data_IF_675095212521
#
_entry.id   IF_675095212521
#
_cell.length_a   1.000
_cell.length_b   1.000
_cell.length_c   1.000
_cell.angle_alpha   90.00
_cell.angle_beta   90.00
_cell.angle_gamma   90.00
#
_symmetry.space_group_name_H-M   'P 1'
#
loop_
_entity.id
_entity.type
_entity.pdbx_description
1 polymer ?
#
# COMPACT_ATOMS: atom_id res chain seq x y z
N UNK A 1 13.10 -6.95 0.00
CA UNK A 1 11.62 -6.83 -0.71
C UNK A 1 11.17 -5.42 -1.05
N UNK A 2 11.80 -4.48 -2.07
CA UNK A 2 11.36 -3.22 -2.41
C UNK A 2 10.08 -2.87 -2.43
N UNK A 3 9.07 -2.64 -1.72
CA UNK A 3 8.13 -2.15 -1.80
C UNK A 3 8.38 -1.01 -2.23
N UNK A 4 7.97 -0.79 -3.67
CA UNK A 4 7.71 0.97 -4.10
C UNK A 4 6.85 1.82 -3.60
N UNK A 5 7.67 2.19 -2.29
CA UNK A 5 8.02 3.29 -1.45
C UNK A 5 8.18 4.34 -2.25
N UNK A 6 7.69 5.52 -1.87
CA UNK A 6 8.35 6.67 -2.58
C UNK A 6 9.70 6.76 -2.42
N UNK A 7 10.20 6.79 -2.96
CA UNK A 7 11.97 6.35 -2.99
C UNK A 7 12.26 8.14 -2.18
N UNK A 8 11.73 8.97 -2.87
CA UNK A 8 11.94 10.47 -2.69
C UNK A 8 11.92 11.14 -1.07
N UNK A 9 12.53 12.02 -0.56
CA UNK A 9 11.79 12.40 0.66
C UNK A 9 10.32 13.58 0.26
N UNK A 10 9.44 13.42 0.79
CA UNK A 10 8.36 14.39 0.41
C UNK A 10 8.83 16.02 0.92
N UNK A 11 9.06 16.63 0.40
CA UNK A 11 9.51 18.19 0.68
C UNK A 11 8.14 18.77 1.68
N UNK A 12 6.59 18.66 0.53
CA UNK A 12 5.42 18.59 1.18
C UNK A 12 4.60 17.28 1.24
N UNK A 13 3.73 17.07 2.32
CA UNK A 13 2.46 16.02 2.15
C UNK A 13 1.46 16.68 2.41
N UNK A 14 0.41 16.36 1.34
CA UNK A 14 -0.94 16.83 2.31
C UNK A 14 -1.71 15.32 1.97
N UNK A 15 -2.06 15.22 3.37
CA UNK A 15 -2.92 13.96 3.82
C UNK A 15 -4.61 14.45 3.91
N UNK A 16 -5.27 12.94 3.67
CA UNK A 16 -6.63 13.08 4.58
C UNK A 16 -6.75 11.61 5.03
N UNK A 17 -7.66 11.33 6.00
CA UNK A 17 -7.81 10.12 6.33
C UNK A 17 -9.52 9.90 6.45
N UNK A 18 -10.50 9.29 5.89
CA UNK A 18 -11.94 9.29 6.11
C UNK A 18 -11.82 7.71 7.16
N UNK A 19 -12.95 7.67 7.55
CA UNK A 19 -12.90 6.89 8.67
C UNK A 19 -14.68 6.61 8.49
N UNK A 20 -15.45 5.44 8.60
CA UNK A 20 -16.89 5.10 8.48
C UNK A 20 -16.99 3.99 9.34
N UNK A 21 -17.81 3.99 10.52
CA UNK A 21 -18.01 2.89 11.47
C UNK A 21 -16.36 3.00 12.08
N UNK A 22 -16.30 1.08 12.66
CA UNK A 22 -15.21 1.15 13.26
C UNK A 22 -14.61 -0.49 12.10
N UNK A 23 -15.19 -0.13 10.82
CA UNK A 23 -14.24 -1.19 10.22
C UNK A 23 -14.03 -0.55 8.48
N UNK A 24 -14.27 0.21 8.17
CA UNK A 24 -13.65 0.81 7.01
C UNK A 24 -12.68 2.32 7.16
N UNK A 25 -11.67 2.51 6.45
CA UNK A 25 -11.14 3.32 6.77
C UNK A 25 -10.50 3.57 5.33
N UNK A 26 -10.81 4.84 4.68
CA UNK A 26 -10.02 5.45 3.83
C UNK A 26 -8.54 5.95 3.67
N UNK A 27 -7.64 6.42 2.96
CA UNK A 27 -6.58 7.05 2.91
C UNK A 27 -6.38 7.62 1.96
N UNK A 28 -5.89 9.11 1.57
CA UNK A 28 -5.61 9.49 0.19
C UNK A 28 -4.69 10.92 0.89
N UNK A 29 -3.45 10.89 0.05
CA UNK A 29 -1.92 11.45 0.36
C UNK A 29 -1.64 11.89 -1.13
N UNK A 30 -1.12 13.36 -0.85
CA UNK A 30 -0.60 13.36 -2.37
C UNK A 30 0.90 14.04 -1.71
N UNK A 31 2.26 13.96 -2.31
CA UNK A 31 2.95 14.01 -2.24
C UNK A 31 4.28 15.16 -3.17
N UNK A 32 4.93 16.35 -2.74
CA UNK A 32 5.56 17.19 -3.52
C UNK A 32 7.18 16.63 -3.16
N UNK A 33 8.33 16.27 -4.24
CA UNK A 33 9.16 16.29 -3.76
C UNK A 33 9.95 17.17 -4.01
N UNK A 34 11.40 17.23 -3.39
CA UNK A 34 12.23 18.53 -3.94
C UNK A 34 12.48 18.83 -5.22
N UNK A 35 12.57 17.87 -6.25
CA UNK A 35 12.93 17.65 -7.29
C UNK A 35 11.30 18.33 -8.54
N UNK A 36 10.37 18.71 -7.08
CA UNK A 36 8.91 18.80 -8.30
C UNK A 36 7.98 17.71 -8.61
N UNK A 37 8.92 16.85 -8.30
CA UNK A 37 7.56 15.33 -8.70
C UNK A 37 6.51 15.58 -7.49
N UNK A 38 5.25 15.24 -8.08
CA UNK A 38 4.36 15.37 -7.58
C UNK A 38 3.29 13.61 -7.80
N UNK A 39 3.20 13.14 -6.78
CA UNK A 39 2.68 11.78 -6.37
C UNK A 39 1.49 12.11 -5.59
N UNK A 40 0.64 10.63 -5.61
CA UNK A 40 -0.48 10.32 -5.28
C UNK A 40 -0.93 8.99 -4.43
N UNK A 41 -1.74 8.87 -3.66
CA UNK A 41 -1.72 7.17 -3.02
C UNK A 41 -2.81 7.32 -2.55
N UNK A 42 -4.03 6.27 -2.83
CA UNK A 42 -4.73 6.10 -2.33
C UNK A 42 -5.05 4.75 -1.78
N UNK A 43 -5.28 4.68 -0.83
CA UNK A 43 -5.40 3.39 0.43
C UNK A 43 -7.05 2.97 1.09
N UNK A 44 -7.44 1.58 0.95
CA UNK A 44 -8.79 1.40 1.24
C UNK A 44 -8.45 0.53 2.01
N UNK A 45 -9.16 0.01 3.31
CA UNK A 45 -8.79 -0.80 4.59
C UNK A 45 -10.27 -0.67 4.80
N UNK A 46 -10.67 -2.40 5.10
CA UNK A 46 -11.51 -3.04 5.78
C UNK A 46 -11.33 -3.91 7.08
N UNK A 47 -12.07 -4.13 7.84
CA UNK A 47 -12.28 -4.56 9.01
C UNK A 47 -13.31 -5.58 9.18
N UNK A 48 -12.87 -6.92 8.82
CA UNK A 48 -14.07 -7.82 8.77
C UNK A 48 -14.02 -8.96 9.45
N UNK A 49 -15.08 -8.80 10.84
CA UNK A 49 -14.97 -9.11 12.02
C UNK A 49 -15.94 -10.96 11.18
N UNK A 50 -14.69 -11.87 11.36
CA UNK A 50 -15.16 -13.24 10.95
C UNK A 50 -15.71 -14.37 12.01
N UNK A 51 -14.91 -13.37 13.75
CA UNK A 51 -16.08 -14.09 14.56
C UNK A 51 -14.94 -12.71 15.92
N UNK A 52 -15.61 -12.97 17.50
CA UNK A 52 -15.28 -12.13 18.20
C UNK A 52 -13.71 -11.79 18.12
N UNK A 53 -13.28 -12.98 17.36
CA UNK A 53 -11.24 -13.06 18.24
C UNK A 53 -10.73 -12.72 16.74
N UNK A 54 -11.29 -13.02 15.64
CA UNK A 54 -10.39 -13.72 14.05
C UNK A 54 -11.20 -12.15 13.15
N UNK A 55 -10.29 -11.51 12.68
CA UNK A 55 -10.53 -10.23 11.79
C UNK A 55 -9.81 -10.54 10.40
N UNK A 56 -10.46 -10.31 9.27
CA UNK A 56 -10.11 -10.31 8.36
C UNK A 56 -9.61 -9.01 7.52
N UNK A 57 -8.91 -8.47 7.41
CA UNK A 57 -8.49 -7.09 7.21
C UNK A 57 -8.39 -7.41 5.79
N UNK A 58 -8.99 -7.30 4.74
CA UNK A 58 -8.69 -6.82 2.99
C UNK A 58 -7.89 -5.15 2.70
N UNK A 59 -6.83 -5.19 2.03
CA UNK A 59 -5.90 -3.82 1.93
C UNK A 59 -6.02 -3.66 0.48
N UNK A 60 -6.46 -2.23 -0.21
CA UNK A 60 -6.12 -2.09 -1.40
C UNK A 60 -5.51 -0.49 -1.48
N UNK A 61 -4.75 -0.61 -2.50
CA UNK A 61 -4.16 0.95 -2.45
C UNK A 61 -3.41 0.52 -4.06
N UNK A 62 -3.62 2.36 -4.62
CA UNK A 62 -3.36 2.37 -5.68
C UNK A 62 -2.24 3.83 -5.72
N UNK A 63 -1.43 3.70 -6.08
CA UNK A 63 -0.41 4.98 -6.32
C UNK A 63 -0.12 5.30 -7.56
N UNK A 64 -0.02 6.59 -7.99
CA UNK A 64 -0.36 7.88 -9.46
C UNK A 64 1.15 8.74 -8.93
N UNK A 65 1.35 8.82 -10.24
CA UNK A 65 2.60 10.07 -10.38
C UNK A 65 1.83 11.20 -11.82
N UNK A 66 1.97 12.24 -11.21
CA UNK A 66 0.84 13.41 -12.27
C UNK A 66 2.48 13.25 -13.25
N UNK A 67 3.45 13.08 -13.21
CA UNK A 67 4.16 13.15 -14.19
C UNK A 67 5.12 11.62 -14.47
N UNK A 68 6.39 11.56 -15.61
CA UNK A 68 7.08 10.54 -15.95
C UNK A 68 8.31 10.67 -15.54
N UNK A 69 8.61 9.63 -14.36
CA UNK A 69 9.66 10.12 -13.33
C UNK A 69 10.78 8.89 -13.72
N UNK A 70 11.78 8.63 -14.91
CA UNK A 70 12.54 8.05 -15.75
C UNK A 70 13.86 7.18 -14.51
N UNK A 71 14.24 7.70 -13.53
CA UNK A 71 15.48 7.76 -12.53
C UNK A 71 14.89 7.04 -11.47
N UNK A 72 12.94 6.74 -11.44
CA UNK A 72 12.38 5.93 -10.42
C UNK A 72 11.88 5.07 -11.22
N UNK A 73 11.73 4.56 -12.60
CA UNK A 73 11.10 3.91 -13.61
C UNK A 73 9.46 3.98 -13.21
N UNK A 74 9.16 5.45 -12.71
CA UNK A 74 7.74 5.58 -12.84
C UNK A 74 7.05 6.18 -13.95
N UNK A 75 5.84 6.01 -14.96
CA UNK A 75 5.07 6.93 -15.95
C UNK A 75 4.14 7.31 -15.20
N UNK A 76 4.00 8.55 -15.83
CA UNK A 76 2.74 9.34 -15.49
C UNK A 76 1.23 8.44 -15.64
N UNK A 77 0.71 8.86 -14.54
CA UNK A 77 -1.02 8.28 -14.22
C UNK A 77 -0.60 7.38 -13.04
N UNK A 78 -1.71 6.12 -13.59
CA UNK A 78 -1.50 4.86 -12.28
C UNK A 78 -0.23 4.34 -12.61
N UNK A 79 0.48 4.44 -11.42
CA UNK A 79 1.66 3.45 -11.56
C UNK A 79 1.77 1.98 -10.79
N UNK A 80 1.28 1.84 -9.53
CA UNK A 80 0.99 0.60 -9.36
C UNK A 80 -0.37 0.54 -8.52
N UNK A 81 -0.76 -1.07 -8.20
CA UNK A 81 -2.05 -1.31 -7.68
C UNK A 81 -1.28 -2.29 -7.14
N UNK A 82 -1.62 -2.27 -5.30
CA UNK A 82 -1.38 -2.62 -4.22
C UNK A 82 -2.77 -3.58 -3.66
N UNK A 83 -2.80 -5.21 -3.61
CA UNK A 83 -3.58 -5.61 -2.67
C UNK A 83 -3.29 -6.68 -1.94
N UNK A 84 -3.73 -6.55 -0.10
CA UNK A 84 -3.27 -6.73 0.96
C UNK A 84 -4.54 -7.69 1.30
N UNK A 85 -4.28 -9.32 1.82
CA UNK A 85 -5.02 -9.68 2.47
C UNK A 85 -4.68 -10.07 3.88
N UNK A 86 -5.05 -9.51 4.69
CA UNK A 86 -4.56 -10.50 6.72
C UNK A 86 -5.76 -10.72 7.39
N UNK A 87 -5.34 -11.67 7.91
CA UNK A 87 -5.99 -12.38 9.04
C UNK A 87 -5.55 -12.74 10.08
N UNK A 88 -6.11 -11.49 11.32
CA UNK A 88 -5.73 -11.11 12.96
C UNK A 88 -6.45 -11.96 13.53
N UNK A 89 -5.59 -12.37 14.59
CA UNK A 89 -6.31 -13.34 15.86
C UNK A 89 -6.40 -12.49 17.00
N UNK A 90 -7.29 -12.51 17.90
CA UNK A 90 -6.88 -11.94 19.31
C UNK A 90 -7.01 -12.66 20.50
N UNK A 91 -6.09 -13.36 20.53
CA UNK A 91 -5.96 -14.26 22.09
C UNK A 91 -6.20 -13.22 22.93
N UNK A 92 -5.61 -11.95 23.21
CA UNK A 92 -6.10 -11.20 23.92
C UNK A 92 -5.96 -10.13 23.71
N UNK A 93 -6.47 -8.57 24.11
CA UNK A 93 -6.47 -7.50 23.28
C UNK A 93 -4.99 -7.13 22.77
N UNK A 94 -4.45 -7.41 24.02
CA UNK A 94 -2.83 -6.87 24.14
C UNK A 94 -2.37 -8.37 23.23
N UNK A 95 -2.40 -8.89 22.90
CA UNK A 95 -1.72 -10.03 21.64
C UNK A 95 -2.20 -10.08 20.75
N UNK A 96 -2.02 -10.18 19.58
CA UNK A 96 -2.84 -10.79 18.26
C UNK A 96 -1.88 -10.63 17.10
N UNK A 97 -1.40 -11.99 17.02
CA UNK A 97 -0.75 -12.61 15.79
C UNK A 97 -1.40 -12.61 14.56
N UNK A 98 -0.80 -12.09 13.39
CA UNK A 98 -1.67 -12.42 12.04
C UNK A 98 -0.80 -12.63 10.96
N UNK A 99 -1.29 -13.46 10.24
CA UNK A 99 -0.52 -13.77 8.64
C UNK A 99 -0.96 -13.19 7.61
N UNK A 100 -0.66 -12.90 6.23
CA UNK A 100 -1.40 -12.63 5.73
C UNK A 100 -0.87 -12.50 3.94
N UNK A 101 -1.17 -12.07 3.07
CA UNK A 101 -0.58 -12.60 1.73
C UNK A 101 -0.49 -10.85 1.25
N UNK A 102 0.41 -10.42 0.65
CA UNK A 102 0.03 -8.70 -0.18
C UNK A 102 0.76 -9.04 -1.88
N UNK A 103 0.04 -8.64 -2.42
CA UNK A 103 0.24 -8.78 -3.92
C UNK A 103 0.26 -7.61 -4.63
N UNK A 104 0.94 -6.90 -5.38
CA UNK A 104 1.97 -6.03 -5.93
C UNK A 104 1.58 -5.89 -7.60
N UNK A 105 0.78 -4.88 -8.49
CA UNK A 105 1.05 -5.04 -9.98
C UNK A 105 1.96 -3.92 -10.07
N UNK A 106 2.55 -3.64 -10.60
CA UNK A 106 3.18 -2.17 -11.57
C UNK A 106 2.07 -2.23 -12.68
N UNK A 107 1.51 -0.79 -13.49
CA UNK A 107 0.77 -0.64 -14.44
C UNK A 107 0.94 -0.18 -15.80
N UNK A 108 0.50 -0.27 -16.71
CA UNK A 108 1.00 0.66 -17.82
C UNK A 108 2.69 1.09 -18.45
N UNK A 109 3.12 2.06 -18.58
CA UNK A 109 3.99 2.10 -19.00
C UNK A 109 5.35 1.55 -17.66
N UNK A 110 5.07 2.06 -16.62
CA UNK A 110 5.59 1.49 -15.53
C UNK A 110 5.99 0.32 -15.06
N UNK A 111 4.90 -0.51 -15.68
CA UNK A 111 5.01 -2.33 -15.83
C UNK A 111 5.98 -2.54 -16.92
N UNK A 112 5.91 -1.84 -18.11
CA UNK A 112 7.05 -1.75 -19.28
C UNK A 112 8.69 -1.16 -18.73
N UNK A 113 8.61 -0.35 -18.22
CA UNK A 113 9.87 -0.10 -17.53
C UNK A 113 10.94 -0.69 -16.79
N UNK A 114 9.73 -1.47 -15.46
CA UNK A 114 10.33 -2.70 -15.14
C UNK A 114 10.87 -3.50 -15.78
N UNK A 115 9.88 -4.38 -16.27
CA UNK A 115 9.81 -5.53 -17.63
C UNK A 115 11.55 -5.44 -18.18
N UNK A 116 11.29 -4.15 -18.62
CA UNK A 116 12.86 -3.64 -19.67
C UNK A 116 14.10 -3.56 -18.57
N UNK A 117 13.68 -3.57 -17.53
CA UNK A 117 15.13 -3.65 -16.90
C UNK A 117 15.43 -4.84 -15.78
N UNK A 118 14.57 -5.83 -16.61
CA UNK A 118 14.57 -7.64 -16.00
C UNK A 118 13.87 -7.84 -15.29
N UNK A 119 13.01 -6.77 -14.57
CA UNK A 119 12.18 -6.65 -12.95
C UNK A 119 10.72 -7.67 -13.58
N UNK A 120 10.22 -8.14 -12.82
CA UNK A 120 8.88 -8.41 -12.62
C UNK A 120 8.13 -7.63 -11.99
N UNK A 121 6.94 -7.50 -13.24
CA UNK A 121 6.14 -5.96 -13.12
C UNK A 121 4.95 -6.57 -11.74
N UNK A 122 4.71 -7.93 -11.35
CA UNK A 122 3.57 -8.51 -10.32
C UNK A 122 4.75 -9.18 -9.15
N UNK A 123 4.53 -8.91 -8.34
CA UNK A 123 5.48 -9.21 -6.77
C UNK A 123 4.38 -9.79 -5.63
N UNK A 124 4.52 -10.96 -4.92
CA UNK A 124 3.62 -11.73 -4.20
C UNK A 124 4.55 -11.72 -2.50
N UNK A 125 4.12 -11.64 -1.83
CA UNK A 125 4.42 -11.51 -0.08
C UNK A 125 3.48 -12.31 0.97
N UNK A 126 4.49 -13.24 1.46
CA UNK A 126 3.52 -13.69 2.76
C UNK A 126 4.46 -12.83 3.96
N UNK A 127 3.38 -12.83 4.41
CA UNK A 127 3.41 -11.72 6.20
C UNK A 127 3.03 -12.80 7.12
N UNK A 128 4.14 -12.44 8.27
CA UNK A 128 3.68 -12.97 9.32
C UNK A 128 4.17 -12.00 10.74
N UNK A 129 3.27 -12.19 11.44
CA UNK A 129 3.59 -10.99 12.74
C UNK A 129 2.74 -10.74 13.77
N UNK A 130 3.20 -10.11 14.57
CA UNK A 130 2.17 -10.02 16.27
C UNK A 130 1.85 -8.37 16.69
N UNK A 131 1.06 -8.17 16.75
CA UNK A 131 1.05 -7.05 17.36
C UNK A 131 0.90 -7.11 18.71
N UNK A 132 1.35 -5.97 19.60
CA UNK A 132 1.26 -5.97 20.47
C UNK A 132 1.30 -4.39 20.83
N UNK A 133 0.42 -4.13 22.22
CA UNK A 133 0.22 -2.77 22.98
C UNK A 133 0.10 -3.09 24.62
N UNK A 134 0.79 -2.42 25.53
CA UNK A 134 0.99 -2.09 26.42
C UNK A 134 0.33 -0.46 27.64
#
# INVERSE_FOLDING_TARGET
MTVLSFPQKPYFKLAHKVRAGHWFEADAAAFVSTEGDVTARVEAEYELLLTQRLILQPRLEASLSAQDMPDLQLSSGLTSVDAGLRLRYEIVREFAPYIGVEWQSAIGDTADFIEASGGEKDQTALLVGVRTWF
#
